data_IF_937040083409
#
_entry.id   IF_937040083409
#
_cell.length_a   1.000
_cell.length_b   1.000
_cell.length_c   1.000
_cell.angle_alpha   90.00
_cell.angle_beta   90.00
_cell.angle_gamma   90.00
#
_symmetry.space_group_name_H-M   'P 1'
#
loop_
_entity.id
_entity.type
_entity.pdbx_description
1 polymer ?
#
# COMPACT_ATOMS: atom_id res chain seq x y z
N UNK A 1 -16.95 -12.23 4.50
CA UNK A 1 -15.77 -11.84 5.48
C UNK A 1 -15.05 -11.22 5.19
N UNK A 2 -14.38 -10.58 5.70
CA UNK A 2 -12.86 -9.71 5.78
C UNK A 2 -12.10 -10.46 5.98
N UNK A 3 -10.83 -10.89 5.42
CA UNK A 3 -9.71 -12.10 5.80
C UNK A 3 -8.92 -10.96 7.57
N UNK A 4 -9.20 -9.98 7.68
CA UNK A 4 -8.45 -9.19 8.25
C UNK A 4 -8.28 -9.66 9.57
N UNK A 5 -7.06 -10.21 10.21
CA UNK A 5 -6.78 -10.60 11.73
C UNK A 5 -5.97 -9.33 12.18
N UNK A 6 -5.68 -9.35 13.21
CA UNK A 6 -4.74 -8.63 14.25
C UNK A 6 -2.98 -9.00 14.02
N UNK A 7 -2.35 -7.84 13.37
CA UNK A 7 -0.83 -8.32 13.57
C UNK A 7 -0.73 -8.94 14.92
N UNK A 8 0.05 -9.97 15.00
CA UNK A 8 0.84 -10.38 16.15
C UNK A 8 1.79 -9.48 16.73
N UNK A 9 1.58 -9.70 18.10
CA UNK A 9 2.57 -8.75 19.03
C UNK A 9 4.06 -8.88 18.45
N UNK A 10 5.23 -7.89 18.75
CA UNK A 10 6.59 -7.46 17.96
C UNK A 10 7.05 -7.24 19.44
N UNK A 11 8.20 -8.25 19.53
CA UNK A 11 9.02 -8.16 20.80
C UNK A 11 10.42 -6.87 20.46
N UNK A 12 9.99 -5.83 20.94
CA UNK A 12 10.82 -4.54 20.50
C UNK A 12 11.69 -4.52 21.82
N UNK A 13 12.67 -4.43 22.00
CA UNK A 13 14.49 -4.00 23.39
C UNK A 13 13.63 -4.98 24.38
N UNK A 14 13.18 -6.31 24.19
CA UNK A 14 12.35 -7.33 25.36
C UNK A 14 10.99 -6.55 25.95
N UNK A 15 10.23 -5.85 25.38
CA UNK A 15 8.92 -5.59 25.56
C UNK A 15 8.21 -6.04 24.35
N UNK A 16 6.91 -6.80 24.54
CA UNK A 16 6.09 -6.82 23.48
C UNK A 16 5.14 -5.58 23.11
N UNK A 17 5.28 -5.34 22.21
CA UNK A 17 4.60 -4.14 21.68
C UNK A 17 3.67 -4.62 20.43
N UNK A 18 2.15 -4.63 21.02
CA UNK A 18 0.84 -5.00 20.48
C UNK A 18 1.34 -4.73 18.76
N UNK A 19 0.50 -5.55 18.17
CA UNK A 19 0.75 -5.57 16.66
C UNK A 19 -0.74 -4.53 16.52
N UNK A 20 -0.68 -3.16 16.56
CA UNK A 20 -2.12 -2.41 16.50
C UNK A 20 -2.50 -2.23 14.80
N UNK A 21 -2.18 -2.66 13.85
CA UNK A 21 -2.74 -3.11 12.42
C UNK A 21 -3.63 -4.55 12.22
N UNK A 22 -4.39 -4.68 11.38
CA UNK A 22 -5.05 -5.76 11.17
C UNK A 22 -4.33 -5.86 9.63
N UNK A 23 -4.37 -7.01 9.33
CA UNK A 23 -4.11 -7.31 7.79
C UNK A 23 -4.37 -8.88 7.45
N UNK A 24 -5.09 -8.29 6.09
CA UNK A 24 -5.43 -9.80 5.53
C UNK A 24 -4.21 -10.39 4.35
N UNK A 25 -3.49 -11.26 4.85
CA UNK A 25 -2.68 -11.62 4.32
C UNK A 25 -2.84 -12.25 3.03
N UNK A 26 -2.19 -12.17 1.94
CA UNK A 26 -2.07 -13.04 0.17
C UNK A 26 -0.66 -13.19 0.27
N UNK A 27 -0.17 -14.01 0.42
CA UNK A 27 1.61 -14.25 0.07
C UNK A 27 2.68 -12.61 -0.06
N UNK A 28 3.01 -12.57 -0.92
CA UNK A 28 4.09 -11.59 -1.15
C UNK A 28 3.74 -10.26 -0.88
N UNK A 29 2.00 -10.25 -1.01
CA UNK A 29 1.37 -8.89 -0.59
C UNK A 29 0.20 -9.28 0.14
N UNK A 30 -0.11 -8.16 0.61
CA UNK A 30 -1.43 -7.93 2.03
C UNK A 30 -1.87 -6.70 1.91
N UNK A 31 -3.07 -6.27 2.69
CA UNK A 31 -3.88 -5.36 3.33
C UNK A 31 -3.50 -5.02 4.58
N UNK A 32 -3.47 -4.00 5.00
CA UNK A 32 -3.20 -3.37 6.50
C UNK A 32 -3.93 -1.92 6.60
N UNK A 33 -4.59 -2.58 7.86
CA UNK A 33 -4.87 -1.44 8.02
C UNK A 33 -4.84 -1.07 9.33
N UNK A 34 -4.28 0.20 9.88
CA UNK A 34 -4.04 1.10 10.59
C UNK A 34 -5.38 2.08 11.42
N UNK A 35 -5.97 0.93 12.58
CA UNK A 35 -6.89 1.72 13.05
C UNK A 35 -6.20 3.34 14.13
N UNK A 36 -5.24 3.67 13.95
CA UNK A 36 -4.71 4.52 15.20
C UNK A 36 -4.52 5.63 14.30
N UNK A 37 -4.88 7.07 14.15
CA UNK A 37 -4.87 8.19 13.69
C UNK A 37 -3.46 9.25 13.85
N UNK A 38 -2.63 8.33 15.12
CA UNK A 38 -1.76 9.41 15.60
C UNK A 38 -0.41 9.24 14.78
N UNK A 39 -0.01 8.82 13.74
CA UNK A 39 0.94 8.45 12.76
C UNK A 39 0.38 9.12 11.23
N UNK A 40 -0.51 8.87 11.00
CA UNK A 40 -1.44 9.79 9.52
C UNK A 40 -2.48 10.87 9.86
N UNK A 41 -2.54 10.91 10.90
CA UNK A 41 -3.63 11.67 11.39
C UNK A 41 -4.91 11.43 10.68
N UNK A 42 -4.94 10.54 10.70
CA UNK A 42 -6.47 9.88 10.45
C UNK A 42 -5.76 8.07 10.14
N UNK A 43 -7.24 7.33 10.18
CA UNK A 43 -6.93 5.93 10.41
C UNK A 43 -6.47 5.38 8.43
N UNK A 44 -5.94 4.93 7.96
CA UNK A 44 -5.62 4.18 7.09
C UNK A 44 -5.24 2.82 6.88
N UNK A 45 -5.14 2.49 5.00
CA UNK A 45 -5.43 0.45 4.67
C UNK A 45 -4.62 1.40 3.74
N UNK A 46 -3.20 0.30 3.28
CA UNK A 46 -2.32 0.03 2.65
C UNK A 46 -2.59 -1.20 2.30
N UNK A 47 -1.64 -1.36 0.99
CA UNK A 47 -1.27 -2.76 0.16
C UNK A 47 0.28 -2.64 0.24
N UNK A 48 0.42 -3.84 0.75
CA UNK A 48 1.97 -3.82 1.64
C UNK A 48 2.67 -4.87 0.31
N UNK A 49 4.16 -4.41 -0.15
CA UNK A 49 4.69 -5.60 -1.05
C UNK A 49 5.61 -5.90 -0.18
N UNK A 50 5.55 -7.67 0.25
CA UNK A 50 6.97 -8.19 1.11
C UNK A 50 7.39 -7.31 2.18
N UNK A 51 6.37 -6.82 2.78
CA UNK A 51 6.88 -6.12 4.17
C UNK A 51 7.65 -4.84 4.03
N UNK A 52 7.90 -4.55 2.50
CA UNK A 52 8.85 -3.37 2.69
C UNK A 52 8.21 -1.92 1.67
N UNK A 53 7.49 -2.25 0.57
CA UNK A 53 6.53 -1.28 -0.39
C UNK A 53 5.21 -0.78 0.34
N UNK A 54 4.72 0.16 0.34
CA UNK A 54 3.74 0.72 1.41
C UNK A 54 2.82 1.68 0.06
N UNK A 55 2.05 1.07 -0.56
CA UNK A 55 0.68 1.82 -0.76
C UNK A 55 -0.41 2.38 -0.37
N UNK A 56 -0.36 3.85 0.25
CA UNK A 56 -1.25 4.14 1.04
C UNK A 56 -2.53 4.99 0.78
N UNK A 57 -4.04 4.43 1.41
CA UNK A 57 -4.81 5.38 1.12
C UNK A 57 -4.93 5.62 2.47
N UNK A 58 -5.72 6.93 2.64
CA UNK A 58 -6.27 7.74 3.69
C UNK A 58 -7.49 7.14 4.05
N UNK A 59 -8.15 6.74 4.83
CA UNK A 59 -9.31 5.68 5.32
C UNK A 59 -9.36 4.05 5.70
N UNK A 60 -10.66 3.89 6.08
CA UNK A 60 -11.07 2.66 6.09
C UNK A 60 -11.16 1.87 4.82
N UNK A 61 -10.90 1.30 4.10
CA UNK A 61 -11.15 0.50 2.75
C UNK A 61 -11.09 -0.80 3.32
N UNK A 62 -11.08 -1.45 4.07
CA UNK A 62 -10.95 -3.16 4.52
C UNK A 62 -12.35 -3.57 3.76
N UNK A 63 -13.45 -3.38 3.86
CA UNK A 63 -14.43 -3.89 2.47
C UNK A 63 -13.93 -3.61 1.70
N UNK A 64 -14.89 -2.73 0.91
CA UNK A 64 -14.23 -2.79 -0.88
C UNK A 64 -12.78 -3.12 -1.10
N UNK A 65 -12.02 -3.01 -0.79
CA UNK A 65 -10.65 -3.58 -0.98
C UNK A 65 -10.38 -4.34 -0.89
N UNK A 66 -10.59 -5.25 0.32
CA UNK A 66 -10.49 -6.56 0.58
C UNK A 66 -11.80 -7.41 -0.34
N UNK A 67 -12.40 -7.11 -1.02
CA UNK A 67 -12.96 -7.80 -1.98
C UNK A 67 -12.63 -8.10 -3.45
N UNK A 68 -11.12 -7.21 -3.75
CA UNK A 68 -10.49 -7.86 -4.36
C UNK A 68 -9.68 -9.55 -4.98
N UNK A 69 -10.17 -9.78 -5.93
CA UNK A 69 -9.53 -11.48 -5.83
C UNK A 69 -7.70 -11.52 -5.82
N UNK A 70 -7.16 -11.06 -6.54
CA UNK A 70 -6.32 -10.85 -6.57
C UNK A 70 -5.36 -9.49 -6.97
N UNK A 71 -3.84 -9.65 -6.81
CA UNK A 71 -3.00 -8.32 -7.12
C UNK A 71 -3.35 -7.39 -7.99
N UNK A 72 -3.61 -7.73 -9.00
CA UNK A 72 -4.46 -6.72 -9.91
C UNK A 72 -5.57 -5.95 -9.64
N UNK A 73 -6.93 -6.48 -9.31
CA UNK A 73 -7.66 -6.00 -8.99
C UNK A 73 -7.98 -5.06 -7.51
N UNK A 74 -6.26 -5.68 -6.39
CA UNK A 74 -6.04 -4.51 -5.30
C UNK A 74 -5.17 -3.09 -6.10
N UNK A 75 -4.54 -3.17 -7.09
CA UNK A 75 -4.00 -2.02 -7.71
C UNK A 75 -4.96 -1.42 -8.34
N UNK A 76 -6.11 -1.96 -8.98
CA UNK A 76 -6.84 -1.14 -10.03
C UNK A 76 -7.75 -0.36 -8.51
N UNK A 77 -8.06 -0.73 -7.61
CA UNK A 77 -8.80 -0.48 -6.37
C UNK A 77 -7.62 0.94 -6.06
N UNK A 78 -6.80 0.86 -6.12
CA UNK A 78 -5.68 1.62 -5.73
C UNK A 78 -5.77 2.69 -6.83
N UNK A 79 -5.30 2.97 -7.87
CA UNK A 79 -5.33 3.74 -8.56
C UNK A 79 -7.13 4.76 -9.10
N UNK A 80 -7.74 3.55 -9.01
CA UNK A 80 -9.28 4.35 -8.68
C UNK A 80 -9.81 5.31 -7.49
N UNK A 81 -9.09 5.26 -6.65
CA UNK A 81 -8.83 6.31 -5.41
C UNK A 81 -7.91 6.60 -4.98
N UNK A 82 -7.47 7.50 -6.70
CA UNK A 82 -6.20 8.41 -6.02
C UNK A 82 -6.51 9.78 -5.53
N UNK A 83 -7.44 9.96 -5.57
CA UNK A 83 -7.61 11.36 -4.38
C UNK A 83 -7.47 10.96 -3.44
N UNK A 84 -7.27 9.53 -2.63
CA UNK A 84 -7.15 9.27 -1.26
C UNK A 84 -6.12 9.12 -0.85
N UNK A 85 -4.75 8.95 -1.63
CA UNK A 85 -3.51 8.66 -1.76
C UNK A 85 -2.69 9.39 -0.51
N UNK A 86 -2.42 9.15 0.56
CA UNK A 86 -1.76 9.68 1.31
C UNK A 86 -0.30 10.08 0.87
N UNK A 87 -0.30 11.72 1.32
CA UNK A 87 0.89 12.12 1.53
C UNK A 87 2.48 11.64 1.38
N UNK A 88 2.00 10.24 2.61
CA UNK A 88 3.39 9.26 2.96
C UNK A 88 3.17 8.07 2.20
N UNK A 89 2.88 7.61 1.14
CA UNK A 89 2.17 6.77 0.13
C UNK A 89 3.65 6.65 -0.76
N UNK A 90 4.27 5.13 -0.70
CA UNK A 90 5.72 5.41 -1.42
C UNK A 90 5.28 4.78 -2.82
N UNK A 91 4.33 4.83 -3.35
CA UNK A 91 4.29 4.62 -5.15
C UNK A 91 4.83 5.53 -6.18
N UNK A 92 5.29 6.64 -5.78
CA UNK A 92 6.18 7.43 -6.42
C UNK A 92 7.48 7.03 -6.92
N UNK A 93 7.90 6.55 -5.19
CA UNK A 93 9.78 6.01 -5.52
C UNK A 93 9.33 4.36 -6.17
N UNK A 94 8.44 3.97 -5.72
CA UNK A 94 8.38 2.10 -6.16
C UNK A 94 7.93 2.12 -7.83
N UNK A 95 7.79 3.43 -8.24
CA UNK A 95 7.64 3.33 -10.15
C UNK A 95 8.36 4.04 -10.64
N UNK A 96 9.76 4.71 -9.57
CA UNK A 96 10.84 5.36 -10.21
C UNK A 96 10.24 6.56 -10.40
N UNK A 97 8.96 7.32 -10.24
CA UNK A 97 8.56 8.65 -10.06
C UNK A 97 9.00 9.65 -9.62
N UNK A 98 10.26 9.62 -8.37
CA UNK A 98 10.57 9.87 -6.95
C UNK A 98 12.04 9.16 -7.11
N UNK A 99 13.01 9.67 -6.55
CA UNK A 99 14.08 9.23 -5.89
C UNK A 99 14.06 7.77 -5.12
N UNK A 100 14.65 6.57 -5.49
CA UNK A 100 14.43 5.48 -5.06
C UNK A 100 15.27 5.09 -3.98
N UNK A 101 15.82 6.22 -2.65
CA UNK A 101 16.40 5.61 -2.14
C UNK A 101 16.83 4.12 -0.98
N UNK A 102 15.50 3.59 -1.57
CA UNK A 102 15.49 2.07 -0.82
C UNK A 102 15.03 1.21 -1.78
N UNK A 103 15.45 1.36 -3.01
CA UNK A 103 15.76 -0.15 -4.00
C UNK A 103 13.75 -0.17 -3.89
N UNK A 104 12.65 0.20 -3.60
CA UNK A 104 11.71 -0.02 -3.41
C UNK A 104 11.29 -0.51 -5.30
N UNK A 105 11.75 0.32 -5.99
CA UNK A 105 11.07 0.11 -7.35
C UNK A 105 11.37 -1.30 -7.85
N UNK A 106 12.80 -2.13 -7.35
CA UNK A 106 13.04 -3.15 -7.48
C UNK A 106 11.95 -4.51 -7.03
N UNK A 107 11.82 -4.21 -5.80
CA UNK A 107 10.78 -4.75 -4.47
C UNK A 107 9.35 -4.71 -5.59
N UNK A 108 8.61 -3.69 -6.12
CA UNK A 108 7.24 -4.01 -6.98
C UNK A 108 7.42 -4.38 -8.25
N UNK A 109 8.69 -4.46 -8.88
CA UNK A 109 8.70 -4.69 -10.52
C UNK A 109 8.77 -6.45 -10.25
N UNK A 110 9.60 -7.07 -9.12
CA UNK A 110 9.29 -8.40 -8.89
C UNK A 110 8.22 -9.27 -8.65
N UNK A 111 7.65 -8.44 -7.66
CA UNK A 111 6.62 -8.81 -7.25
C UNK A 111 5.07 -8.37 -8.17
N UNK A 112 4.88 -7.44 -8.95
CA UNK A 112 3.85 -6.60 -9.66
C UNK A 112 4.31 -7.73 -11.22
N UNK A 113 5.17 -7.84 -11.20
CA UNK A 113 5.76 -8.18 -12.77
C UNK A 113 5.58 -7.32 -14.04
N UNK A 114 5.81 -7.04 -15.46
CA UNK A 114 6.15 -6.46 -16.26
C UNK A 114 4.51 -5.88 -16.34
N UNK A 115 3.71 -6.52 -16.34
CA UNK A 115 1.98 -6.14 -17.04
C UNK A 115 1.86 -4.48 -16.10
N UNK A 116 1.73 -5.54 -14.66
CA UNK A 116 1.47 -4.57 -13.96
C UNK A 116 1.83 -3.46 -13.92
N UNK A 117 3.15 -3.66 -13.32
CA UNK A 117 3.87 -2.29 -12.78
C UNK A 117 3.81 -1.30 -13.96
N UNK A 118 3.72 -1.74 -15.70
CA UNK A 118 3.43 -0.72 -16.65
C UNK A 118 1.81 0.33 -16.74
N UNK A 119 1.45 -0.75 -16.18
CA UNK A 119 -0.20 -0.07 -15.97
C UNK A 119 -0.35 0.83 -14.59
N UNK A 120 0.69 0.47 -13.92
CA UNK A 120 0.83 1.55 -12.53
C UNK A 120 1.58 3.20 -13.09
N UNK A 121 2.73 2.33 -13.79
CA UNK A 121 3.45 3.71 -13.98
C UNK A 121 2.47 4.64 -15.24
N UNK A 122 2.15 3.95 -16.03
CA UNK A 122 1.15 4.52 -17.08
C UNK A 122 -0.26 5.61 -16.06
N UNK A 123 -0.76 4.66 -15.04
CA UNK A 123 -1.74 5.66 -14.46
C UNK A 123 -1.27 6.51 -13.83
N UNK A 124 0.19 6.49 -13.15
CA UNK A 124 0.48 7.97 -11.66
C UNK A 124 1.48 8.90 -12.94
N UNK A 125 1.73 8.41 -13.92
CA UNK A 125 2.67 9.14 -14.67
C UNK A 125 1.80 10.44 -15.30
N UNK A 126 0.67 10.29 -16.08
CA UNK A 126 -0.28 10.67 -16.35
C UNK A 126 -0.86 11.68 -15.70
N UNK A 127 -1.14 11.57 -14.85
CA UNK A 127 -1.44 12.34 -13.50
C UNK A 127 -0.80 13.78 -12.94
N UNK A 128 1.02 13.06 -13.22
CA UNK A 128 2.23 14.18 -12.74
C UNK A 128 2.06 14.81 -13.55
N UNK A 129 2.04 14.91 -15.15
CA UNK A 129 2.17 16.10 -15.92
C UNK A 129 0.64 17.23 -16.22
N UNK A 130 -0.35 16.49 -15.74
CA UNK A 130 -1.53 17.58 -15.49
C UNK A 130 -1.06 18.46 -14.26
N UNK A 131 -0.59 18.53 -13.23
CA UNK A 131 -0.37 19.23 -11.99
C UNK A 131 0.96 20.30 -12.42
N UNK A 132 1.34 20.15 -13.20
CA UNK A 132 2.68 21.60 -14.06
C UNK A 132 2.07 22.92 -14.85
N UNK A 133 0.37 22.96 -14.64
CA UNK A 133 0.44 24.18 -15.56
C UNK A 133 -0.69 24.99 -14.98
#
# INVERSE_FOLDING_TARGET
>A
MSGFKTQPAVMMCGMNVAGINEVDQRGRWHLSYNPSVQGYGCVTTALVFDNRVFFVLNGDHRKAWGEAADLEGALDYFIEHHQQISDMSEHRMALGLARDEFALMPTLADIAGPALFTKLFNAFKAGAEDESN
#
